data_IF_435011122892
#
_entry.id   IF_435011122892
#
_cell.length_a   1.000
_cell.length_b   1.000
_cell.length_c   1.000
_cell.angle_alpha   90.00
_cell.angle_beta   90.00
_cell.angle_gamma   90.00
#
_symmetry.space_group_name_H-M   'P 1'
#
loop_
_entity.id
_entity.type
_entity.pdbx_description
1 polymer ?
#
# COMPACT_ATOMS: atom_id res chain seq x y z
N UNK A 1 -36.45 20.99 -6.54
CA UNK A 1 -36.24 19.94 -5.23
C UNK A 1 -35.44 18.71 -6.11
N UNK A 2 -34.62 19.11 -6.30
CA UNK A 2 -33.74 17.46 -6.80
C UNK A 2 -32.59 17.29 -6.14
N UNK A 3 -33.10 15.93 -5.69
CA UNK A 3 -32.44 14.95 -4.50
C UNK A 3 -30.52 14.64 -5.15
N UNK A 4 -29.58 15.25 -4.31
CA UNK A 4 -28.93 15.06 -4.49
C UNK A 4 -28.30 13.18 -3.98
N UNK A 5 -27.57 12.31 -4.97
CA UNK A 5 -27.61 11.66 -5.44
C UNK A 5 -26.56 11.20 -4.75
N UNK A 6 -26.40 10.01 -3.30
CA UNK A 6 -25.69 10.19 -2.54
C UNK A 6 -24.46 8.98 -3.11
N UNK A 7 -23.31 9.94 -3.40
CA UNK A 7 -21.97 9.01 -3.76
C UNK A 7 -21.99 8.01 -2.82
N UNK A 8 -21.52 6.68 -3.80
CA UNK A 8 -21.74 5.83 -3.25
C UNK A 8 -21.16 4.96 -1.89
N UNK A 9 -21.55 4.81 -0.74
CA UNK A 9 -21.23 3.66 0.11
C UNK A 9 -20.32 2.30 -0.12
N UNK A 10 -19.99 2.23 -1.57
CA UNK A 10 -19.01 1.43 -2.00
C UNK A 10 -17.80 1.54 -1.52
N UNK A 11 -17.18 3.00 -1.93
CA UNK A 11 -15.70 3.42 -1.92
C UNK A 11 -15.01 3.04 -0.68
N UNK A 12 -16.11 3.02 0.46
CA UNK A 12 -15.34 3.16 1.89
C UNK A 12 -15.04 1.35 2.03
N UNK A 13 -15.90 0.63 1.45
CA UNK A 13 -15.69 -1.05 2.08
C UNK A 13 -14.32 -1.56 1.07
N UNK A 14 -14.03 -0.63 -0.48
CA UNK A 14 -13.20 -1.51 -0.66
C UNK A 14 -11.06 -1.11 0.05
N UNK A 15 -11.30 -0.54 0.15
CA UNK A 15 -9.88 0.22 1.06
C UNK A 15 -9.34 -0.29 2.43
N UNK A 16 -10.89 -0.97 3.15
CA UNK A 16 -10.16 -1.57 4.82
C UNK A 16 -9.59 -2.93 4.54
N UNK A 17 -9.31 -3.10 2.86
CA UNK A 17 -8.14 -4.62 2.97
C UNK A 17 -6.63 -4.35 3.23
N UNK A 18 -6.46 -3.37 3.73
CA UNK A 18 -4.92 -3.08 4.88
C UNK A 18 -4.43 -4.88 5.19
N UNK A 19 -4.77 -5.70 4.48
CA UNK A 19 -4.00 -7.10 4.56
C UNK A 19 -2.34 -6.78 4.92
N UNK A 20 -2.00 -6.58 6.43
CA UNK A 20 -0.82 -6.04 6.63
C UNK A 20 -0.29 -7.71 6.84
N UNK A 21 0.60 -7.92 6.27
CA UNK A 21 0.96 -9.25 6.75
C UNK A 21 2.05 -9.75 7.64
N UNK A 22 1.04 -9.90 8.99
CA UNK A 22 1.32 -10.83 9.90
C UNK A 22 0.93 -12.36 10.19
N UNK A 23 1.29 -12.97 9.59
CA UNK A 23 1.08 -14.67 10.24
C UNK A 23 1.55 -14.88 11.37
N UNK A 24 0.84 -15.43 12.30
CA UNK A 24 1.07 -15.24 13.88
C UNK A 24 2.00 -17.06 13.54
N UNK A 25 3.10 -17.16 14.57
CA UNK A 25 3.67 -18.22 14.12
C UNK A 25 3.08 -20.08 14.77
N UNK A 26 3.50 -20.94 14.37
CA UNK A 26 3.50 -22.27 15.02
C UNK A 26 4.03 -23.14 14.02
N UNK A 27 5.33 -23.28 14.42
CA UNK A 27 5.96 -24.50 13.49
C UNK A 27 7.46 -24.26 13.46
N UNK A 28 7.74 -25.69 14.89
CA UNK A 28 9.62 -25.99 14.94
C UNK A 28 10.22 -26.41 13.37
N UNK A 29 10.94 -25.76 13.10
CA UNK A 29 11.83 -26.26 12.13
C UNK A 29 13.20 -25.88 12.74
N UNK A 30 14.33 -27.05 12.61
CA UNK A 30 15.89 -26.72 12.66
C UNK A 30 15.92 -25.41 12.46
N UNK A 31 16.56 -24.68 13.28
CA UNK A 31 17.16 -23.54 13.56
C UNK A 31 18.89 -23.38 12.84
N UNK A 32 18.66 -23.23 11.59
CA UNK A 32 20.11 -23.20 10.55
C UNK A 32 19.79 -21.73 11.25
N UNK A 33 20.87 -21.45 11.50
CA UNK A 33 20.96 -19.63 11.68
C UNK A 33 21.60 -19.30 10.34
N UNK A 34 20.59 -19.15 9.22
CA UNK A 34 20.77 -18.55 8.38
C UNK A 34 21.04 -16.42 8.41
N UNK A 35 21.93 -16.24 8.64
CA UNK A 35 22.60 -14.77 9.24
C UNK A 35 22.39 -14.13 8.09
N UNK A 36 22.74 -15.04 6.64
CA UNK A 36 22.69 -13.91 5.48
C UNK A 36 21.47 -13.46 5.74
N UNK A 37 20.39 -14.08 5.67
CA UNK A 37 19.15 -13.86 5.56
C UNK A 37 18.24 -13.30 6.61
N UNK A 38 18.69 -13.42 7.73
CA UNK A 38 18.37 -12.02 8.98
C UNK A 38 18.77 -11.30 8.52
N UNK A 39 20.35 -10.58 8.47
CA UNK A 39 21.03 -9.46 7.92
C UNK A 39 19.54 -8.71 6.59
N UNK A 40 19.78 -9.98 5.49
CA UNK A 40 18.42 -9.37 4.65
C UNK A 40 17.11 -8.67 5.24
N UNK A 41 16.40 -9.32 6.04
CA UNK A 41 15.58 -9.50 6.67
C UNK A 41 15.25 -8.09 7.41
N UNK A 42 16.22 -7.91 8.28
CA UNK A 42 16.82 -6.81 9.22
C UNK A 42 16.50 -5.28 8.03
N UNK A 43 17.40 -5.34 6.73
CA UNK A 43 17.60 -4.28 5.62
C UNK A 43 16.24 -4.26 5.42
N UNK A 44 15.20 -4.81 5.05
CA UNK A 44 14.38 -5.05 4.19
C UNK A 44 13.04 -3.88 5.60
N UNK A 45 13.28 -4.65 6.68
CA UNK A 45 12.09 -4.19 7.90
C UNK A 45 12.91 -3.11 8.50
N UNK A 46 13.62 -2.27 8.37
CA UNK A 46 14.33 -1.13 8.76
C UNK A 46 13.43 0.00 8.60
N UNK A 47 13.33 -0.26 7.27
CA UNK A 47 12.27 1.07 6.50
C UNK A 47 10.61 0.74 6.45
N UNK A 48 10.16 -0.30 6.70
CA UNK A 48 8.89 -0.49 6.72
C UNK A 48 7.61 0.03 7.75
N UNK A 49 8.37 0.46 8.84
CA UNK A 49 7.40 1.29 9.75
C UNK A 49 6.98 2.67 9.44
N UNK A 50 8.15 3.55 8.84
CA UNK A 50 7.88 4.87 7.99
C UNK A 50 7.07 4.75 7.18
N UNK A 51 7.47 3.74 6.33
CA UNK A 51 6.58 3.48 4.94
C UNK A 51 4.64 3.28 5.12
N UNK A 52 5.15 2.51 6.11
CA UNK A 52 3.41 1.83 6.63
C UNK A 52 2.90 2.90 6.83
N UNK A 53 3.47 3.73 8.41
CA UNK A 53 2.19 5.32 9.07
C UNK A 53 2.12 6.14 7.72
N UNK A 54 2.79 6.35 6.69
CA UNK A 54 2.65 7.32 5.29
C UNK A 54 1.88 6.36 5.05
N UNK A 55 1.66 5.45 4.58
CA UNK A 55 0.52 4.96 3.53
C UNK A 55 -0.75 4.60 4.88
N UNK A 56 -0.86 4.23 5.94
CA UNK A 56 -1.66 4.25 6.60
C UNK A 56 -2.78 5.68 6.78
N UNK A 57 -1.95 6.42 6.70
CA UNK A 57 -2.13 8.09 7.26
C UNK A 57 -2.48 8.59 6.04
N UNK A 58 -2.44 8.16 4.70
CA UNK A 58 -3.01 8.54 3.48
C UNK A 58 -4.27 7.97 3.13
N UNK A 59 -4.33 6.20 3.19
CA UNK A 59 -5.40 5.95 2.98
C UNK A 59 -6.57 6.46 4.50
N UNK A 60 -6.42 6.82 5.47
CA UNK A 60 -7.36 7.38 6.49
C UNK A 60 -7.94 8.73 6.03
N UNK A 61 -6.36 9.74 5.17
CA UNK A 61 -7.30 10.84 4.86
C UNK A 61 -7.99 11.00 3.71
N UNK A 62 -7.89 9.71 2.60
CA UNK A 62 -9.39 9.34 1.73
C UNK A 62 -10.45 8.72 2.47
N UNK A 63 -10.66 8.30 3.17
CA UNK A 63 -11.62 7.64 4.09
C UNK A 63 -12.57 8.84 4.74
N UNK A 64 -11.79 9.78 5.48
CA UNK A 64 -12.47 10.51 6.58
C UNK A 64 -12.36 12.24 5.54
N UNK A 65 -12.07 12.23 3.64
CA UNK A 65 -12.93 13.34 3.17
C UNK A 65 -13.82 13.17 3.12
N UNK A 66 -14.36 14.93 3.86
CA UNK A 66 -16.29 15.28 3.75
C UNK A 66 -16.31 15.24 2.59
N UNK A 67 -17.81 14.83 2.54
CA UNK A 67 -18.28 14.33 1.07
C UNK A 67 -18.98 15.51 0.81
N UNK A 68 -18.95 16.44 1.61
CA UNK A 68 -19.54 17.99 1.53
C UNK A 68 -18.80 18.84 1.50
N UNK A 69 -17.52 18.37 1.36
CA UNK A 69 -16.52 19.53 1.30
C UNK A 69 -16.42 20.35 -0.18
N UNK A 70 -15.87 20.97 -0.08
CA UNK A 70 -15.59 22.69 -1.25
C UNK A 70 -14.63 21.60 -2.29
N UNK A 71 -14.67 21.73 -3.70
CA UNK A 71 -13.95 21.31 -4.46
C UNK A 71 -12.55 21.41 -4.13
N UNK A 72 -12.08 22.65 -4.14
CA UNK A 72 -10.47 22.51 -3.67
C UNK A 72 -10.11 22.14 -2.60
N UNK A 73 -11.04 22.02 -1.38
CA UNK A 73 -10.25 20.84 -0.40
C UNK A 73 -10.42 19.83 -0.39
N UNK A 74 -11.24 18.74 -1.35
CA UNK A 74 -11.46 17.92 -1.66
C UNK A 74 -9.77 17.32 -2.70
N UNK A 75 -10.30 18.06 -3.75
CA UNK A 75 -9.16 18.00 -4.50
C UNK A 75 -7.19 17.64 -4.07
N UNK A 76 -7.53 18.88 -3.11
CA UNK A 76 -6.25 19.18 -2.04
C UNK A 76 -6.07 17.69 -1.63
N UNK A 77 -6.91 17.71 -0.50
CA UNK A 77 -6.89 16.22 -0.18
C UNK A 77 -6.73 14.60 -0.48
N UNK A 78 -7.06 14.66 -1.77
CA UNK A 78 -7.24 13.52 -2.34
C UNK A 78 -5.57 13.51 -3.37
N UNK A 79 -5.29 14.62 -3.55
CA UNK A 79 -3.90 15.10 -4.29
C UNK A 79 -2.66 14.69 -3.53
N UNK A 80 -2.81 15.20 -2.21
CA UNK A 80 -1.89 14.94 -1.12
C UNK A 80 -2.08 13.44 -0.52
N UNK A 81 -2.58 12.42 -0.27
CA UNK A 81 -3.10 11.59 -0.24
C UNK A 81 -2.87 10.60 -1.18
N UNK A 82 -2.79 10.48 -2.83
CA UNK A 82 -2.42 9.61 -3.50
C UNK A 82 -0.35 10.18 -3.52
N UNK A 83 -0.23 10.92 -3.88
CA UNK A 83 1.28 11.57 -3.77
C UNK A 83 1.85 10.38 -2.32
N UNK A 84 1.14 10.65 -1.05
CA UNK A 84 1.60 9.92 -0.19
C UNK A 84 1.48 8.32 -0.38
N UNK A 85 0.67 8.09 -1.11
CA UNK A 85 0.34 6.65 -1.06
C UNK A 85 1.79 6.15 -2.52
N UNK A 86 1.89 6.97 -3.38
CA UNK A 86 2.80 7.00 -4.37
C UNK A 86 4.26 6.75 -3.75
N UNK A 87 4.48 7.95 -3.04
CA UNK A 87 5.87 7.88 -2.38
C UNK A 87 5.88 6.75 -1.41
N UNK A 88 5.32 6.41 -0.57
CA UNK A 88 5.00 5.16 0.58
C UNK A 88 5.56 4.16 -0.49
N UNK A 89 4.75 3.41 -1.64
CA UNK A 89 4.45 1.90 -2.61
C UNK A 89 6.68 2.19 -3.08
N UNK A 90 6.71 3.17 -3.93
CA UNK A 90 8.08 3.76 -4.61
C UNK A 90 9.05 3.60 -3.16
N UNK A 91 8.67 3.81 -1.97
CA UNK A 91 10.16 3.85 -0.78
C UNK A 91 9.86 2.17 -0.84
N UNK A 92 8.97 1.60 -0.36
CA UNK A 92 8.80 -0.06 -0.45
C UNK A 92 9.30 -0.81 -1.47
N UNK A 93 9.31 -0.27 -2.72
CA UNK A 93 9.84 -0.92 -3.97
C UNK A 93 11.26 -1.09 -3.87
N UNK A 94 11.85 0.20 -3.49
CA UNK A 94 13.21 0.93 -3.36
C UNK A 94 14.27 0.15 -2.56
N UNK A 95 13.23 -0.45 -1.37
CA UNK A 95 14.12 -0.83 -0.10
C UNK A 95 14.10 -2.42 -0.40
N UNK A 96 13.42 -3.09 -0.63
CA UNK A 96 12.91 -4.30 -1.63
C UNK A 96 14.36 -4.40 -2.41
N UNK A 97 14.30 -3.53 -3.52
CA UNK A 97 15.62 -3.80 -4.71
C UNK A 97 16.40 -3.46 -4.45
N UNK A 98 17.02 -2.45 -2.99
CA UNK A 98 18.42 -2.36 -2.96
C UNK A 98 18.59 -3.77 -1.93
N UNK A 99 17.78 -4.19 -1.31
CA UNK A 99 18.27 -5.36 -0.34
C UNK A 99 18.20 -6.55 -1.60
N UNK A 100 18.29 -6.75 -2.31
CA UNK A 100 17.91 -7.56 -3.72
C UNK A 100 17.09 -9.10 -3.21
N UNK A 101 17.41 -10.25 -3.80
CA UNK A 101 16.35 -11.21 -3.50
C UNK A 101 16.91 -11.91 -2.24
N UNK A 102 16.29 -12.55 -1.68
CA UNK A 102 16.58 -13.23 0.00
C UNK A 102 17.51 -14.36 -0.36
N UNK A 103 18.82 -14.13 0.57
CA UNK A 103 19.98 -15.02 0.11
C UNK A 103 19.63 -16.65 0.62
N UNK A 104 20.26 -17.37 -0.53
CA UNK A 104 20.23 -19.40 -0.18
C UNK A 104 18.47 -19.68 0.08
N UNK A 105 17.79 -18.59 -1.11
CA UNK A 105 15.82 -19.26 -1.43
C UNK A 105 15.97 -19.58 -2.37
N UNK A 106 15.65 -20.76 -2.82
CA UNK A 106 15.19 -21.23 -4.46
C UNK A 106 14.50 -20.14 -4.65
N UNK A 107 14.58 -20.17 -6.03
CA UNK A 107 13.60 -19.18 -6.86
C UNK A 107 12.88 -18.17 -6.46
N UNK A 108 13.76 -17.61 -5.37
CA UNK A 108 13.55 -15.82 -4.71
C UNK A 108 13.73 -14.88 -5.36
N UNK A 109 14.78 -14.82 -6.40
CA UNK A 109 15.06 -13.85 -7.81
C UNK A 109 13.47 -13.57 -8.44
N UNK A 110 13.01 -14.80 -9.15
CA UNK A 110 12.40 -14.04 -9.60
C UNK A 110 10.67 -13.38 -8.82
N UNK A 111 10.80 -14.22 -7.96
CA UNK A 111 9.48 -13.86 -6.51
C UNK A 111 9.71 -12.23 -6.28
N UNK A 112 11.14 -12.30 -5.84
CA UNK A 112 11.57 -10.70 -5.53
C UNK A 112 11.25 -9.64 -7.14
N UNK A 113 11.93 -10.31 -7.71
CA UNK A 113 11.42 -8.99 -9.12
C UNK A 113 10.27 -8.77 -9.32
N UNK A 114 9.09 -9.82 -9.15
CA UNK A 114 7.49 -9.66 -9.47
C UNK A 114 7.50 -8.75 -8.24
N UNK A 115 7.79 -9.18 -6.74
CA UNK A 115 7.43 -8.27 -5.90
C UNK A 115 7.44 -6.56 -6.20
N UNK A 116 9.00 -6.46 -6.74
CA UNK A 116 9.43 -5.14 -7.00
C UNK A 116 8.60 -4.47 -7.86
N UNK A 117 8.48 -5.01 -9.21
CA UNK A 117 7.82 -4.48 -10.33
C UNK A 117 6.58 -3.88 -10.25
N UNK A 118 5.79 -4.89 -9.26
CA UNK A 118 4.03 -4.48 -8.73
C UNK A 118 4.00 -3.95 -7.55
N UNK A 119 4.97 -3.29 -6.90
CA UNK A 119 5.39 -2.43 -5.89
C UNK A 119 5.30 -1.04 -6.83
N UNK A 120 6.04 -0.81 -7.94
CA UNK A 120 6.75 0.01 -8.58
C UNK A 120 5.30 0.32 -9.52
N UNK A 121 4.73 -0.59 -9.77
CA UNK A 121 3.51 -0.38 -11.21
C UNK A 121 2.69 0.59 -10.23
N UNK A 122 2.27 0.13 -8.87
CA UNK A 122 1.35 0.44 -7.83
C UNK A 122 1.21 1.87 -7.38
N UNK A 123 2.99 2.12 -7.49
CA UNK A 123 3.44 3.54 -6.88
C UNK A 123 3.22 4.06 -8.07
N UNK A 124 3.32 3.75 -9.34
CA UNK A 124 3.10 4.60 -10.50
C UNK A 124 1.29 5.35 -10.67
N UNK A 125 0.47 4.24 -10.53
CA UNK A 125 -0.99 4.22 -10.48
C UNK A 125 -1.11 5.45 -9.67
N UNK A 126 -0.71 5.07 -8.38
CA UNK A 126 -1.36 6.72 -7.36
C UNK A 126 -0.57 7.30 -8.15
N UNK A 127 0.39 7.70 -8.77
CA UNK A 127 0.93 8.96 -9.12
C UNK A 127 0.18 9.56 -10.15
N UNK A 128 -0.66 8.73 -10.82
CA UNK A 128 -1.31 8.79 -12.34
C UNK A 128 -2.62 9.84 -11.53
N UNK A 129 -3.12 8.78 -10.52
CA UNK A 129 -4.27 9.30 -9.97
C UNK A 129 -4.24 10.61 -9.31
N UNK A 130 -3.03 10.87 -8.56
CA UNK A 130 -2.72 12.47 -8.39
C UNK A 130 -2.95 13.26 -9.42
N UNK A 131 -2.20 13.00 -10.53
CA UNK A 131 -2.27 14.04 -12.19
C UNK A 131 -3.66 13.70 -12.47
N UNK A 132 -4.52 12.97 -12.05
CA UNK A 132 -6.32 13.18 -12.46
C UNK A 132 -6.81 14.38 -11.62
N UNK A 133 -6.48 13.97 -10.46
CA UNK A 133 -7.39 14.25 -9.77
C UNK A 133 -7.24 16.07 -9.23
N UNK A 134 -5.10 16.62 -9.57
CA UNK A 134 -5.01 17.68 -10.05
C UNK A 134 -5.37 18.65 -11.07
N UNK A 135 -5.84 17.44 -12.12
CA UNK A 135 -5.99 18.28 -13.40
C UNK A 135 -7.74 18.97 -12.96
N UNK A 136 -8.71 18.68 -12.23
CA UNK A 136 -9.94 18.43 -12.04
C UNK A 136 -10.28 19.86 -12.06
N UNK A 137 -11.67 20.25 -12.65
CA UNK A 137 -11.76 21.60 -12.71
C UNK A 137 -12.68 22.29 -11.00
N UNK A 138 -12.45 22.61 -10.40
CA UNK A 138 -12.99 22.93 -9.23
C UNK A 138 -13.68 24.15 -8.93
N UNK A 139 -14.24 25.06 -10.45
CA UNK A 139 -15.12 26.15 -10.42
C UNK A 139 -15.74 25.33 -10.82
N UNK A 140 -15.69 24.18 -11.72
CA UNK A 140 -17.28 23.51 -12.26
C UNK A 140 -17.75 22.72 -11.48
N UNK A 141 -18.61 22.59 -10.79
CA UNK A 141 -18.92 21.54 -9.34
C UNK A 141 -19.61 20.52 -10.34
N UNK A 142 -20.33 20.74 -11.10
CA UNK A 142 -20.68 19.14 -12.34
C UNK A 142 -19.00 18.73 -12.56
N UNK A 143 -18.35 19.47 -13.78
CA UNK A 143 -16.95 18.89 -13.87
C UNK A 143 -16.53 18.26 -12.93
N UNK A 144 -16.13 18.42 -11.87
CA UNK A 144 -15.44 18.01 -10.45
C UNK A 144 -15.71 17.08 -10.33
N UNK A 145 -17.48 17.00 -10.31
CA UNK A 145 -17.97 15.74 -9.61
C UNK A 145 -17.85 14.29 -10.83
N UNK A 146 -18.08 14.61 -12.17
CA UNK A 146 -17.80 13.83 -13.11
C UNK A 146 -16.30 13.63 -12.82
N UNK A 147 -15.57 14.25 -13.17
CA UNK A 147 -14.19 13.75 -13.05
C UNK A 147 -13.68 12.92 -11.60
N UNK A 148 -14.30 13.02 -10.44
CA UNK A 148 -14.54 12.35 -9.67
C UNK A 148 -15.22 10.85 -9.80
N UNK A 149 -15.93 11.04 -10.76
CA UNK A 149 -16.63 9.34 -11.24
C UNK A 149 -15.15 8.86 -11.96
N UNK A 150 -14.65 9.31 -12.55
CA UNK A 150 -13.73 9.40 -13.67
C UNK A 150 -12.34 8.13 -12.31
N UNK A 151 -12.01 9.13 -11.69
CA UNK A 151 -10.95 8.94 -10.92
C UNK A 151 -11.30 7.68 -9.60
N UNK A 152 -12.84 7.39 -9.47
CA UNK A 152 -13.05 6.20 -8.72
C UNK A 152 -13.06 4.96 -9.96
N UNK A 153 -13.23 5.33 -10.85
CA UNK A 153 -13.69 3.92 -11.84
C UNK A 153 -11.46 3.51 -11.88
N UNK A 154 -10.88 4.69 -12.21
CA UNK A 154 -8.87 4.41 -12.14
C UNK A 154 -9.05 3.44 -10.61
N UNK A 155 -9.38 4.01 -9.67
CA UNK A 155 -9.44 3.27 -7.92
C UNK A 155 -9.42 2.05 -8.47
N UNK A 156 -10.68 1.67 -9.13
CA UNK A 156 -11.00 0.02 -8.81
C UNK A 156 -9.51 -0.76 -9.70
N UNK A 157 -9.18 -0.21 -10.63
CA UNK A 157 -8.07 -0.87 -11.50
C UNK A 157 -6.17 -0.78 -10.25
N UNK A 158 -6.73 0.06 -9.59
CA UNK A 158 -5.75 0.11 -8.63
C UNK A 158 -5.84 -0.81 -7.12
N UNK A 159 -7.10 -0.71 -6.75
CA UNK A 159 -7.08 -2.17 -5.87
C UNK A 159 -6.91 -3.11 -6.14
N UNK A 160 -6.79 -3.27 -7.73
CA UNK A 160 -6.54 -4.85 -7.85
C UNK A 160 -4.62 -5.04 -8.23
N UNK A 161 -4.31 -3.97 -8.40
CA UNK A 161 -2.62 -3.84 -8.62
C UNK A 161 -2.64 -4.12 -7.14
N UNK A 162 -2.85 -3.06 -5.78
CA UNK A 162 -2.97 -3.62 -4.84
C UNK A 162 -2.30 -4.72 -4.00
N UNK A 163 -3.96 -5.43 -4.53
CA UNK A 163 -4.09 -7.17 -4.04
C UNK A 163 -2.73 -7.81 -4.58
N UNK A 164 -2.74 -7.57 -6.23
CA UNK A 164 -1.52 -8.46 -6.74
C UNK A 164 -0.36 -7.70 -6.37
N UNK A 165 -0.07 -6.54 -5.83
CA UNK A 165 1.49 -6.64 -4.98
C UNK A 165 1.24 -6.91 -3.61
N UNK A 166 0.01 -7.03 -2.92
CA UNK A 166 0.24 -7.77 -1.47
C UNK A 166 0.40 -9.45 -1.68
N UNK A 167 0.23 -10.28 -2.87
CA UNK A 167 -0.15 -11.78 -3.46
C UNK A 167 1.49 -11.97 -3.46
N UNK A 168 2.06 -10.78 -4.32
CA UNK A 168 3.60 -11.33 -4.70
C UNK A 168 4.73 -10.67 -3.64
N UNK A 169 4.12 -10.22 -2.21
CA UNK A 169 5.06 -10.34 -1.29
C UNK A 169 5.07 -11.29 -0.32
N UNK A 170 3.41 -11.63 -0.59
CA UNK A 170 3.27 -13.05 0.26
C UNK A 170 3.90 -14.60 -0.18
N UNK A 171 3.93 -14.20 -1.50
CA UNK A 171 4.95 -15.16 -2.10
C UNK A 171 6.23 -15.09 -1.76
N UNK A 172 6.96 -13.87 -2.36
CA UNK A 172 8.12 -14.09 -1.52
C UNK A 172 8.84 -14.35 0.16
N UNK A 173 7.57 -13.55 1.03
CA UNK A 173 7.70 -13.82 2.64
C UNK A 173 7.30 -15.70 2.94
N UNK A 174 7.64 -16.82 2.07
CA UNK A 174 7.35 -17.96 2.38
C UNK A 174 8.43 -18.47 2.74
N UNK A 175 7.63 -19.79 3.54
CA UNK A 175 8.95 -20.68 4.25
C UNK A 175 10.19 -19.48 5.31
N UNK A 176 11.20 -20.17 4.96
CA UNK A 176 12.62 -19.34 5.78
C UNK A 176 12.41 -18.03 5.84
N UNK A 177 12.52 -17.15 4.74
CA UNK A 177 11.99 -15.59 4.71
C UNK A 177 11.26 -15.48 5.91
N UNK A 178 9.55 -15.84 5.88
CA UNK A 178 8.79 -15.53 6.88
C UNK A 178 9.09 -15.49 8.18
N UNK A 179 9.72 -16.48 8.30
CA UNK A 179 10.53 -16.19 10.08
C UNK A 179 11.27 -15.23 10.06
N UNK A 180 12.84 -15.12 8.95
CA UNK A 180 13.84 -14.28 9.21
C UNK A 180 13.01 -12.81 9.47
N UNK A 181 11.62 -12.18 8.47
CA UNK A 181 11.22 -11.23 8.77
C UNK A 181 10.39 -11.29 9.96
N UNK A 182 9.60 -12.05 10.47
CA UNK A 182 8.96 -12.74 11.41
C UNK A 182 9.94 -11.83 13.01
N UNK A 183 11.49 -12.08 12.85
CA UNK A 183 11.69 -11.81 13.76
C UNK A 183 12.22 -10.80 14.05
N UNK A 184 12.70 -9.31 12.85
CA UNK A 184 12.70 -8.24 12.87
C UNK A 184 11.73 -7.52 13.62
N UNK A 185 12.50 -6.64 14.69
CA UNK A 185 11.28 -5.28 15.16
C UNK A 185 10.83 -4.46 14.42
N UNK A 186 11.72 -3.90 13.49
CA UNK A 186 10.48 -3.30 12.29
C UNK A 186 9.42 -3.35 11.56
N UNK A 187 9.64 -5.01 11.02
CA UNK A 187 8.34 -5.58 10.82
C UNK A 187 7.27 -5.77 11.56
N UNK A 188 7.79 -6.29 13.10
CA UNK A 188 6.68 -6.52 14.19
C UNK A 188 5.93 -4.93 14.70
N UNK A 189 6.63 -3.99 14.53
CA UNK A 189 5.98 -3.00 15.05
C UNK A 189 5.00 -2.35 13.30
N UNK A 190 5.37 -2.07 12.60
CA UNK A 190 4.26 -2.27 11.20
C UNK A 190 3.44 -3.04 11.32
N UNK A 191 3.44 -4.15 11.79
CA UNK A 191 2.18 -5.32 11.80
C UNK A 191 0.96 -4.76 12.85
N UNK A 192 2.06 -4.15 13.89
CA UNK A 192 1.11 -4.20 15.62
C UNK A 192 0.09 -2.36 14.88
N UNK A 193 0.89 -1.86 14.09
CA UNK A 193 0.22 -0.30 13.94
C UNK A 193 -0.75 -0.91 13.00
N UNK A 194 -1.12 -1.62 11.83
CA UNK A 194 -2.01 -1.95 10.74
C UNK A 194 -2.91 -2.46 11.45
N UNK A 195 -3.17 -3.52 12.87
CA UNK A 195 -3.85 -4.30 13.21
C UNK A 195 -4.51 -2.79 14.33
N UNK A 196 -4.05 -2.26 14.37
CA UNK A 196 -4.89 -0.97 15.47
C UNK A 196 -5.51 -0.23 14.56
N UNK A 197 -5.30 -0.02 13.09
CA UNK A 197 -6.39 0.86 12.53
C UNK A 197 -7.35 0.19 11.96
N UNK A 198 -7.57 -1.42 12.07
CA UNK A 198 -8.78 -1.94 11.27
C UNK A 198 -9.50 -2.41 12.78
N UNK A 199 -9.21 -1.71 14.18
CA UNK A 199 -10.23 -1.92 15.42
C UNK A 199 -10.75 -0.90 15.61
#
# INVERSE_FOLDING_TARGET
MEGTKPVNKKLAAALSGGAVLVLALTGCSDEKDNKELDAWAEQVCKTVPAQQAKITAAYDALANVAKDGKPEELQKTDSEAFQNLSDGFKARATALGSAGAPPGVEGAEKKHKDAVDKLTLLSDSYADLKKQVDALDTKDQAKFASGLDDVSEQMKKVSQQYESAVASLQSLEEGDVKEAVAKQPGCKKAAASASSANS
#
